data_IF_783807980603
#
_entry.id   IF_783807980603
#
_cell.length_a   1.000
_cell.length_b   1.000
_cell.length_c   1.000
_cell.angle_alpha   90.00
_cell.angle_beta   90.00
_cell.angle_gamma   90.00
#
_symmetry.space_group_name_H-M   'P 1'
#
loop_
_entity.id
_entity.type
_entity.pdbx_description
1 polymer ?
#
# COMPACT_ATOMS: atom_id res chain seq x y z
N UNK A 1 8.37 -1.68 -0.03
CA UNK A 1 9.33 -0.38 -0.10
C UNK A 1 8.43 0.72 -0.13
N UNK A 2 8.28 1.31 0.82
CA UNK A 2 8.15 2.96 0.41
C UNK A 2 8.35 3.92 -0.64
N UNK A 3 8.13 4.98 -1.71
CA UNK A 3 8.89 5.82 -2.52
C UNK A 3 9.43 6.80 -1.59
N UNK A 4 9.75 7.47 -2.06
CA UNK A 4 10.04 9.42 -1.33
C UNK A 4 8.70 9.53 -1.40
N UNK A 5 8.14 9.96 -2.58
CA UNK A 5 6.66 10.37 -2.20
C UNK A 5 5.76 9.26 -1.71
N UNK A 6 5.84 8.60 -1.54
CA UNK A 6 4.89 7.66 -0.11
C UNK A 6 5.39 7.70 1.06
N UNK A 7 6.59 7.90 1.57
CA UNK A 7 6.86 8.05 2.60
C UNK A 7 6.42 9.61 3.38
N UNK A 8 6.90 10.77 2.05
CA UNK A 8 6.57 12.28 2.80
C UNK A 8 4.98 12.69 2.81
N UNK A 9 4.32 12.13 1.81
CA UNK A 9 2.80 12.56 1.48
C UNK A 9 2.10 11.52 1.89
N UNK A 10 2.31 10.28 2.24
CA UNK A 10 1.38 9.03 2.67
C UNK A 10 2.06 8.86 4.07
N UNK A 11 3.24 9.10 4.59
CA UNK A 11 3.71 8.50 6.01
C UNK A 11 3.98 7.00 6.28
N UNK A 12 3.96 6.46 4.80
CA UNK A 12 4.34 5.10 4.94
C UNK A 12 5.87 4.75 5.43
N UNK A 13 5.80 3.77 6.03
CA UNK A 13 7.54 3.20 6.75
C UNK A 13 7.97 3.01 5.28
N UNK A 14 9.84 3.09 5.68
CA UNK A 14 10.28 2.96 4.35
C UNK A 14 10.45 1.37 3.98
N UNK A 15 10.33 0.76 4.56
CA UNK A 15 10.10 -1.09 4.60
C UNK A 15 9.15 -1.80 5.61
N UNK A 16 8.13 -2.88 5.09
CA UNK A 16 7.50 -3.62 5.68
C UNK A 16 7.47 -4.98 5.11
N UNK A 17 7.24 -5.71 5.49
CA UNK A 17 7.06 -7.42 4.97
C UNK A 17 5.29 -7.81 4.43
N UNK A 18 5.06 -7.83 3.58
CA UNK A 18 3.56 -8.19 3.39
C UNK A 18 3.65 -9.74 2.75
N UNK A 19 2.54 -10.05 3.50
CA UNK A 19 2.02 -11.58 3.21
C UNK A 19 1.35 -12.08 2.39
N UNK A 20 0.55 -11.12 1.98
CA UNK A 20 -0.52 -11.53 0.92
C UNK A 20 -0.34 -11.44 -0.27
N UNK A 21 -1.43 -11.66 -1.61
CA UNK A 21 -1.68 -11.81 -2.53
C UNK A 21 -1.13 -11.05 -3.30
N UNK A 22 0.53 -10.83 -4.21
CA UNK A 22 0.79 -9.44 -5.23
C UNK A 22 0.64 -10.24 -6.34
N UNK A 23 0.97 -8.90 -7.35
CA UNK A 23 0.68 -9.30 -8.89
C UNK A 23 1.85 -8.22 -9.23
N UNK A 24 2.31 -8.46 -10.43
CA UNK A 24 3.38 -8.14 -11.27
C UNK A 24 2.57 -6.89 -12.27
N UNK A 25 2.57 -5.39 -12.20
CA UNK A 25 1.70 -4.05 -13.01
C UNK A 25 2.74 -3.70 -13.27
N UNK A 26 2.41 -2.97 -14.76
CA UNK A 26 3.56 -1.98 -15.42
C UNK A 26 3.18 -0.35 -15.20
N UNK A 27 3.37 0.04 -14.80
CA UNK A 27 2.72 1.64 -14.42
C UNK A 27 2.63 2.28 -15.80
N UNK A 28 1.52 3.12 -15.93
CA UNK A 28 1.85 4.07 -17.45
C UNK A 28 2.98 5.02 -16.93
N UNK A 29 3.42 5.70 -17.77
CA UNK A 29 4.57 6.80 -18.03
C UNK A 29 4.43 8.01 -17.09
N UNK A 30 3.25 8.53 -16.88
CA UNK A 30 3.11 9.50 -16.38
C UNK A 30 2.57 8.90 -14.76
N UNK A 31 2.61 7.91 -14.18
CA UNK A 31 2.19 7.40 -13.38
C UNK A 31 3.14 7.66 -12.13
N UNK A 32 2.83 8.21 -10.55
CA UNK A 32 3.59 8.19 -9.58
C UNK A 32 3.25 6.50 -8.67
N UNK A 33 4.89 6.05 -8.78
CA UNK A 33 4.75 4.83 -7.43
C UNK A 33 4.70 5.29 -6.18
N UNK A 34 3.97 5.07 -5.50
CA UNK A 34 4.61 5.30 -4.06
C UNK A 34 4.92 4.63 -2.74
N UNK A 35 5.14 2.93 -3.89
CA UNK A 35 5.69 1.91 -3.06
C UNK A 35 5.71 1.12 -3.47
N UNK A 36 7.13 -0.09 -3.56
CA UNK A 36 7.54 -0.82 -4.52
C UNK A 36 7.38 -2.48 -3.42
N UNK A 37 6.77 -3.44 -4.47
CA UNK A 37 7.30 -4.69 -3.78
C UNK A 37 8.77 -4.92 -4.23
N UNK A 38 9.68 -5.70 -3.21
CA UNK A 38 10.80 -6.05 -3.30
C UNK A 38 10.93 -7.48 -2.60
N UNK A 39 10.91 -8.51 -3.76
CA UNK A 39 10.87 -10.12 -3.46
C UNK A 39 12.92 -10.22 -3.17
N UNK A 40 13.53 -10.67 -2.10
CA UNK A 40 14.78 -11.16 -2.48
C UNK A 40 15.10 -12.25 -3.43
N UNK A 41 15.74 -12.63 -4.16
CA UNK A 41 16.26 -12.97 -5.11
C UNK A 41 17.95 -14.03 -5.25
N UNK A 42 17.77 -15.13 -5.50
CA UNK A 42 18.97 -15.43 -5.80
C UNK A 42 19.67 -15.31 -7.20
N UNK A 43 20.35 -15.76 -7.58
CA UNK A 43 21.28 -15.29 -8.71
C UNK A 43 20.28 -16.01 -9.79
N UNK A 44 19.86 -17.05 -9.77
CA UNK A 44 18.78 -17.93 -10.58
C UNK A 44 17.66 -17.42 -10.49
N UNK A 45 16.95 -16.99 -9.92
CA UNK A 45 15.65 -16.60 -9.27
C UNK A 45 15.61 -14.88 -9.98
N UNK A 46 16.86 -14.54 -10.26
CA UNK A 46 16.90 -13.12 -11.02
C UNK A 46 16.69 -13.70 -12.69
N UNK A 47 17.68 -14.62 -12.83
CA UNK A 47 17.80 -15.20 -14.20
C UNK A 47 16.52 -15.33 -14.80
N UNK A 48 15.49 -16.10 -13.62
CA UNK A 48 13.83 -16.90 -14.38
C UNK A 48 13.21 -15.74 -14.41
N UNK A 49 13.11 -14.66 -13.56
CA UNK A 49 12.25 -13.65 -13.57
C UNK A 49 12.44 -12.69 -15.11
N UNK A 50 14.28 -12.36 -15.33
CA UNK A 50 14.57 -11.80 -16.18
C UNK A 50 14.43 -12.58 -17.64
N UNK A 51 14.19 -13.76 -17.61
CA UNK A 51 13.58 -14.60 -18.67
C UNK A 51 12.34 -13.89 -19.41
N UNK A 52 11.27 -13.71 -18.32
CA UNK A 52 9.84 -12.89 -18.49
C UNK A 52 9.68 -11.88 -18.66
N UNK A 53 10.79 -10.61 -18.39
CA UNK A 53 11.09 -9.13 -18.60
C UNK A 53 10.37 -8.39 -17.25
N UNK A 54 10.77 -9.73 -16.10
CA UNK A 54 10.05 -9.25 -14.61
C UNK A 54 11.43 -9.00 -14.17
N UNK A 55 11.50 -8.04 -12.96
CA UNK A 55 13.02 -7.63 -11.82
C UNK A 55 11.72 -7.81 -10.33
N UNK A 56 12.94 -8.12 -9.97
CA UNK A 56 12.46 -8.54 -7.71
C UNK A 56 11.77 -7.01 -7.39
N UNK A 57 11.89 -6.10 -8.12
CA UNK A 57 11.54 -4.81 -7.46
C UNK A 57 10.68 -4.16 -8.28
N UNK A 58 8.67 -4.21 -8.37
CA UNK A 58 7.95 -3.65 -8.98
C UNK A 58 6.76 -3.33 -8.03
N UNK A 59 6.02 -2.20 -9.10
CA UNK A 59 5.08 -1.30 -8.07
C UNK A 59 3.84 -1.95 -7.36
N UNK A 60 4.01 -1.66 -5.87
CA UNK A 60 2.74 -2.19 -5.12
C UNK A 60 1.56 -1.19 -5.35
N UNK A 61 1.64 0.54 -5.24
CA UNK A 61 0.86 1.37 -4.99
C UNK A 61 1.63 2.45 -6.15
N UNK A 62 0.09 2.06 -6.80
CA UNK A 62 0.34 3.57 -8.08
C UNK A 62 -0.66 4.96 -8.11
N UNK A 63 -0.85 5.93 -7.93
CA UNK A 63 -1.35 7.13 -8.13
C UNK A 63 -1.19 7.26 -9.82
N UNK A 64 -2.23 7.08 -10.07
CA UNK A 64 -2.28 7.97 -11.41
C UNK A 64 -2.59 9.43 -11.33
N UNK A 65 -1.48 9.99 -12.83
CA UNK A 65 -1.47 11.56 -12.55
C UNK A 65 -2.27 11.96 -13.28
N UNK A 66 -2.73 11.40 -14.24
CA UNK A 66 -3.84 11.96 -15.23
C UNK A 66 -5.60 11.85 -15.01
N UNK A 67 -6.44 12.91 -14.89
CA UNK A 67 -7.78 12.92 -14.50
C UNK A 67 -7.63 12.99 -12.63
N UNK A 68 -8.85 12.70 -12.47
CA UNK A 68 -9.47 12.27 -10.89
C UNK A 68 -8.49 11.45 -10.31
N UNK A 69 -8.23 11.76 -9.13
CA UNK A 69 -7.45 11.02 -8.14
C UNK A 69 -7.76 9.60 -8.15
N UNK A 70 -6.96 8.90 -8.61
CA UNK A 70 -7.29 7.17 -9.04
C UNK A 70 -6.07 6.26 -8.48
N UNK A 71 -6.01 5.41 -7.47
CA UNK A 71 -5.09 4.64 -6.98
C UNK A 71 -5.30 3.31 -7.36
N UNK A 72 -3.96 2.08 -7.77
CA UNK A 72 -4.49 1.43 -7.69
C UNK A 72 -3.01 0.71 -6.95
N UNK A 73 -3.85 -0.62 -6.36
CA UNK A 73 -3.18 -1.15 -4.99
C UNK A 73 -2.91 -2.96 -5.69
N UNK A 74 -1.70 -3.08 -6.15
CA UNK A 74 -1.12 -4.54 -6.65
C UNK A 74 -0.85 -5.40 -5.94
N UNK A 75 -2.51 -5.94 -5.24
CA UNK A 75 -2.36 -6.96 -3.90
C UNK A 75 -3.58 -6.71 -3.52
N UNK A 76 -3.46 -8.28 -2.40
CA UNK A 76 -5.09 -8.17 -1.34
C UNK A 76 -4.84 -7.08 0.32
N UNK A 77 -4.32 -5.68 -0.88
CA UNK A 77 -4.56 -4.24 0.74
C UNK A 77 -5.90 -4.85 2.05
N UNK A 78 -6.90 -5.05 1.40
CA UNK A 78 -8.19 -4.83 1.96
C UNK A 78 -8.44 -5.87 2.92
N UNK A 79 -7.14 -7.36 2.35
CA UNK A 79 -7.70 -8.50 3.82
C UNK A 79 -7.14 -8.27 5.14
N UNK A 80 -7.99 -7.27 5.92
CA UNK A 80 -7.68 -6.99 7.17
C UNK A 80 -8.48 -7.88 8.57
N UNK A 81 -7.75 -7.73 9.28
CA UNK A 81 -8.59 -8.71 10.16
C UNK A 81 -9.54 -7.67 11.50
N UNK A 82 -10.26 -6.92 10.73
CA UNK A 82 -11.12 -5.73 11.21
C UNK A 82 -12.37 -6.79 11.73
N UNK A 83 -13.20 -6.45 12.87
CA UNK A 83 -14.57 -7.04 13.06
C UNK A 83 -15.36 -6.27 12.51
N UNK A 84 -16.62 -6.32 12.01
CA UNK A 84 -17.31 -5.56 10.89
C UNK A 84 -18.16 -4.67 12.48
N UNK A 85 -17.91 -4.80 13.76
CA UNK A 85 -18.59 -4.38 14.74
C UNK A 85 -18.35 -2.89 15.01
N UNK A 86 -16.99 -3.39 15.13
CA UNK A 86 -15.90 -1.91 15.67
C UNK A 86 -16.26 -0.84 14.54
N UNK A 87 -16.04 -1.34 13.41
CA UNK A 87 -16.01 -0.57 12.06
C UNK A 87 -16.45 0.88 11.64
N UNK A 88 -17.77 1.06 12.86
CA UNK A 88 -18.72 1.65 12.38
C UNK A 88 -18.95 2.94 14.09
N UNK A 89 -18.08 2.30 14.94
CA UNK A 89 -17.89 2.97 16.59
C UNK A 89 -16.76 4.06 16.32
N UNK A 90 -17.42 5.14 16.45
CA UNK A 90 -16.40 6.30 17.33
C UNK A 90 -15.19 5.71 18.05
N UNK A 91 -13.90 5.46 17.89
CA UNK A 91 -12.49 5.38 18.22
C UNK A 91 -12.70 3.65 18.28
N UNK A 92 -13.52 2.82 17.52
CA UNK A 92 -13.40 1.36 16.64
C UNK A 92 -11.89 1.51 16.37
N UNK A 93 -11.20 1.91 15.39
CA UNK A 93 -10.00 1.53 15.07
C UNK A 93 -9.06 1.87 16.33
N UNK A 94 -8.89 2.57 17.28
CA UNK A 94 -8.12 2.45 18.23
C UNK A 94 -8.24 1.05 18.93
N UNK A 95 -9.17 0.40 19.65
CA UNK A 95 -9.92 -0.18 20.33
C UNK A 95 -9.57 -2.02 19.43
N UNK A 96 -9.94 -2.18 18.05
CA UNK A 96 -9.33 -2.88 17.21
C UNK A 96 -7.91 -3.16 17.45
N UNK A 97 -7.33 -2.12 16.98
CA UNK A 97 -5.75 -1.87 17.46
C UNK A 97 -5.29 -2.47 18.75
N UNK A 98 -5.78 -1.99 20.17
CA UNK A 98 -5.91 -2.57 21.48
C UNK A 98 -6.13 -3.85 21.38
N UNK A 99 -7.01 -4.67 20.76
CA UNK A 99 -7.67 -6.33 20.82
C UNK A 99 -6.75 -6.91 19.81
N UNK A 100 -6.49 -6.67 18.84
CA UNK A 100 -5.93 -7.44 17.49
C UNK A 100 -4.82 -8.28 17.94
N UNK A 101 -4.83 -8.91 17.93
CA UNK A 101 -3.03 -10.00 18.22
C UNK A 101 -2.33 -9.78 17.15
N UNK A 102 -1.03 -9.24 17.44
CA UNK A 102 -0.11 -8.78 16.58
C UNK A 102 0.43 -9.90 15.75
N UNK A 103 0.27 -9.84 14.10
CA UNK A 103 0.67 -10.03 13.17
C UNK A 103 1.29 -9.45 12.42
N UNK A 104 1.65 -10.48 11.17
CA UNK A 104 1.58 -9.96 9.86
C UNK A 104 0.89 -8.70 8.89
N UNK A 105 -0.39 -9.41 9.02
CA UNK A 105 -1.73 -8.52 8.59
C UNK A 105 -2.02 -7.13 9.16
N UNK A 106 -2.08 -7.31 10.61
CA UNK A 106 -2.46 -6.26 11.65
C UNK A 106 -1.34 -5.00 11.54
N UNK A 107 0.06 -5.63 11.41
CA UNK A 107 1.14 -4.69 11.30
C UNK A 107 1.25 -3.79 10.22
N UNK A 108 0.93 -4.48 8.94
CA UNK A 108 0.60 -4.35 7.58
C UNK A 108 -0.73 -3.47 7.79
N UNK A 109 -1.30 -3.39 7.97
CA UNK A 109 -3.21 -3.10 8.09
C UNK A 109 -2.36 -1.49 8.68
N UNK A 110 -2.08 -1.42 10.59
CA UNK A 110 -2.06 -0.53 11.00
C UNK A 110 -0.82 0.51 10.41
N UNK A 111 -0.12 -0.36 10.07
CA UNK A 111 1.75 0.68 9.94
C UNK A 111 1.83 1.47 8.39
N UNK A 112 0.99 0.46 7.27
CA UNK A 112 0.97 0.67 6.05
C UNK A 112 -0.07 1.31 5.23
N UNK A 113 -1.39 0.46 5.08
CA UNK A 113 -2.75 0.56 4.57
C UNK A 113 -3.19 1.54 5.24
N UNK A 114 -3.36 1.87 6.61
CA UNK A 114 -3.88 3.04 7.52
C UNK A 114 -3.76 4.37 6.87
N UNK A 115 -2.53 4.44 7.19
CA UNK A 115 -2.08 5.93 7.05
C UNK A 115 -2.09 6.09 5.36
N UNK A 116 -1.90 5.15 4.53
CA UNK A 116 -1.79 5.25 2.88
C UNK A 116 -3.47 5.82 2.69
N UNK A 117 -4.76 5.26 3.30
CA UNK A 117 -5.53 5.52 3.15
C UNK A 117 -6.20 6.82 3.61
N UNK A 118 -5.92 6.64 5.13
CA UNK A 118 -6.39 8.29 5.55
C UNK A 118 -5.50 9.57 5.43
N UNK A 119 -4.05 9.54 4.17
CA UNK A 119 -3.88 10.64 3.83
C UNK A 119 -4.21 10.65 2.32
N UNK A 120 -4.64 9.68 2.20
CA UNK A 120 -5.41 9.68 0.37
C UNK A 120 -6.39 10.38 0.54
N UNK A 121 -7.66 9.90 1.85
CA UNK A 121 -8.98 10.76 1.58
C UNK A 121 -8.52 12.10 2.03
N UNK A 122 -7.95 12.48 3.73
CA UNK A 122 -7.54 14.00 3.81
C UNK A 122 -7.03 14.81 2.47
N UNK A 123 -6.09 13.97 1.32
CA UNK A 123 -5.53 15.15 0.80
C UNK A 123 -7.07 15.51 -0.63
N UNK A 124 -8.40 14.43 -0.53
CA UNK A 124 -9.64 14.11 -1.22
C UNK A 124 -10.51 15.14 -1.04
N UNK A 125 -10.64 15.55 0.72
CA UNK A 125 -11.53 16.25 0.78
C UNK A 125 -11.49 17.56 1.33
N UNK A 126 -9.81 17.62 1.71
CA UNK A 126 -9.06 19.31 1.55
C UNK A 126 -9.07 19.99 0.15
N UNK A 127 -8.98 18.97 -1.30
CA UNK A 127 -9.07 19.44 -1.98
C UNK A 127 -10.56 19.74 -2.70
N UNK A 128 -12.04 19.15 -2.24
CA UNK A 128 -12.84 19.41 -2.93
C UNK A 128 -13.10 20.67 -2.11
N UNK A 129 -13.21 20.95 -0.49
CA UNK A 129 -13.42 21.82 0.18
C UNK A 129 -12.74 23.32 -0.07
N UNK A 130 -11.52 23.13 -1.01
CA UNK A 130 -10.92 24.31 -1.97
C UNK A 130 -11.60 24.59 -3.32
N UNK A 131 -12.60 24.54 -3.65
CA UNK A 131 -13.55 24.70 -4.90
C UNK A 131 -14.33 24.75 -4.40
#
# INVERSE_FOLDING_TARGET
MATPIGQKKYGLPNSLTYGCWFEFVVPSVSAKVCANYRIDLTETGIEQLSKHGLSGQFPAVIQATENEPTFYFAGDFAENPVVSFTAKMSFGKQLNRLFSKKNEKTIFFDTFYTPLIENILSDYYSNQLKK
#
